data_IF_997160462389
#
_entry.id   IF_997160462389
#
_cell.length_a   1.000
_cell.length_b   1.000
_cell.length_c   1.000
_cell.angle_alpha   90.00
_cell.angle_beta   90.00
_cell.angle_gamma   90.00
#
_symmetry.space_group_name_H-M   'P 1'
#
loop_
_entity.id
_entity.type
_entity.pdbx_description
1 polymer ?
#
# COMPACT_ATOMS: atom_id res chain seq x y z
N UNK A 1 -0.52 5.83 -12.60
CA UNK A 1 -1.43 5.44 -11.63
C UNK A 1 -0.45 5.93 -10.38
N UNK A 2 -0.92 6.57 -9.29
CA UNK A 2 -0.28 7.14 -8.32
C UNK A 2 0.39 6.61 -7.30
N UNK A 3 1.15 7.16 -6.30
CA UNK A 3 1.50 6.50 -5.27
C UNK A 3 0.90 6.63 -4.47
N UNK A 4 0.84 5.68 -3.57
CA UNK A 4 -0.20 5.72 -2.54
C UNK A 4 -0.38 6.77 -1.80
N UNK A 5 0.93 7.14 -1.10
CA UNK A 5 0.47 8.90 -1.03
C UNK A 5 -0.37 9.64 -1.90
N UNK A 6 -0.32 9.97 -2.96
CA UNK A 6 -1.35 10.32 -3.94
C UNK A 6 -2.46 9.81 -3.66
N UNK A 7 -2.53 8.34 -3.50
CA UNK A 7 -3.94 8.16 -3.65
C UNK A 7 -4.82 8.54 -2.75
N UNK A 8 -3.87 8.25 -1.25
CA UNK A 8 -4.82 9.06 -0.23
C UNK A 8 -5.14 10.34 -0.07
N UNK A 9 -4.11 11.12 -0.96
CA UNK A 9 -4.57 12.52 -0.71
C UNK A 9 -5.73 12.60 -1.63
N UNK A 10 -6.50 12.06 -2.79
CA UNK A 10 -7.37 11.83 -3.58
C UNK A 10 -8.42 11.43 -2.97
N UNK A 11 -8.08 10.52 -2.35
CA UNK A 11 -9.15 10.01 -1.56
C UNK A 11 -9.89 10.87 -0.50
N UNK A 12 -9.09 11.90 -0.10
CA UNK A 12 -9.31 12.35 1.15
C UNK A 12 -10.29 13.84 0.70
N UNK A 13 -9.74 14.44 -0.65
CA UNK A 13 -10.09 15.70 -1.08
C UNK A 13 -11.74 15.00 -1.59
N UNK A 14 -11.30 13.83 -2.27
CA UNK A 14 -12.90 13.29 -2.60
C UNK A 14 -14.49 13.23 -1.22
N UNK A 15 -13.45 13.26 0.02
CA UNK A 15 -14.55 13.54 0.90
C UNK A 15 -14.19 14.78 1.82
N UNK A 16 -14.23 15.42 0.93
CA UNK A 16 -13.94 16.95 1.42
C UNK A 16 -13.14 17.33 2.44
N UNK A 17 -12.22 16.39 2.88
CA UNK A 17 -11.63 16.61 4.35
C UNK A 17 -10.70 17.32 4.25
N UNK A 18 -10.03 18.18 5.04
CA UNK A 18 -8.40 18.31 5.43
C UNK A 18 -7.80 17.47 5.90
N UNK A 19 -6.70 17.43 6.21
CA UNK A 19 -5.52 16.45 6.55
C UNK A 19 -5.72 16.33 8.09
N UNK A 20 -6.23 17.48 8.86
CA UNK A 20 -6.86 17.44 10.36
C UNK A 20 -7.90 16.53 10.50
N UNK A 21 -8.71 16.57 9.87
CA UNK A 21 -10.23 16.26 9.93
C UNK A 21 -10.29 14.69 9.43
N UNK A 22 -9.02 14.16 8.56
CA UNK A 22 -8.65 12.76 8.14
C UNK A 22 -8.28 11.91 9.15
N UNK A 23 -6.92 12.62 9.58
CA UNK A 23 -6.21 12.18 10.45
C UNK A 23 -6.97 11.77 11.31
N UNK A 24 -7.71 13.11 12.48
CA UNK A 24 -8.85 12.35 13.23
C UNK A 24 -9.66 10.98 12.82
N UNK A 25 -9.70 10.91 11.80
CA UNK A 25 -10.90 9.59 11.43
C UNK A 25 -10.26 8.72 10.93
N UNK A 26 -9.24 8.23 11.01
CA UNK A 26 -8.16 7.20 10.80
C UNK A 26 -7.20 6.92 12.30
N UNK A 27 -7.35 7.93 12.99
CA UNK A 27 -5.99 8.36 14.04
C UNK A 27 -4.74 8.41 13.99
N UNK A 28 -4.67 8.82 12.70
CA UNK A 28 -3.12 9.60 12.38
C UNK A 28 -2.97 10.77 12.63
N UNK A 29 -2.14 11.64 13.32
CA UNK A 29 -1.72 13.06 13.59
C UNK A 29 -1.81 13.72 12.45
N UNK A 30 -1.92 15.23 12.10
CA UNK A 30 -1.86 15.40 10.81
C UNK A 30 -0.67 16.02 10.17
N UNK A 31 0.51 15.68 11.12
CA UNK A 31 1.73 15.98 10.38
C UNK A 31 2.32 14.66 9.90
N UNK A 32 1.75 14.01 10.09
CA UNK A 32 2.21 12.29 9.64
C UNK A 32 1.25 12.51 8.46
N UNK A 33 0.30 12.46 8.47
CA UNK A 33 -0.48 12.73 7.00
C UNK A 33 -0.15 13.48 5.92
N UNK A 34 0.16 14.83 5.93
CA UNK A 34 0.89 15.49 5.25
C UNK A 34 2.21 14.61 4.80
N UNK A 35 3.47 14.27 5.81
CA UNK A 35 4.72 13.55 5.36
C UNK A 35 4.17 12.42 4.32
N UNK A 36 3.09 11.90 4.65
CA UNK A 36 2.49 10.57 4.06
C UNK A 36 2.32 10.77 2.38
N UNK A 37 1.39 11.76 2.60
CA UNK A 37 0.84 12.47 1.28
C UNK A 37 1.85 13.20 0.64
N UNK A 38 2.85 13.28 0.65
CA UNK A 38 4.02 13.97 0.15
C UNK A 38 5.18 13.07 -0.39
N UNK A 39 4.90 11.71 0.85
CA UNK A 39 5.66 10.47 0.00
C UNK A 39 7.02 10.31 0.86
N UNK A 40 6.92 11.27 2.60
CA UNK A 40 8.28 11.71 3.38
C UNK A 40 8.13 10.53 4.17
N UNK A 41 6.92 9.54 4.19
CA UNK A 41 6.61 8.81 5.34
C UNK A 41 5.87 7.41 4.70
N UNK A 42 5.94 6.56 5.09
CA UNK A 42 5.35 5.27 4.52
C UNK A 42 3.99 5.74 5.41
N UNK A 43 2.57 5.29 5.03
CA UNK A 43 1.37 4.47 5.67
C UNK A 43 1.85 3.68 6.60
N UNK A 44 1.53 3.79 8.19
CA UNK A 44 1.37 2.46 8.67
C UNK A 44 0.28 1.09 8.18
N UNK A 45 1.08 0.16 8.01
CA UNK A 45 0.96 -0.93 7.68
C UNK A 45 -0.63 -1.40 8.17
N UNK A 46 -0.50 -1.34 9.91
CA UNK A 46 -1.23 -1.51 10.80
C UNK A 46 -2.80 -0.81 10.72
N UNK A 47 -2.60 0.50 10.18
CA UNK A 47 -4.01 1.58 10.17
C UNK A 47 -4.80 0.99 8.49
N UNK A 48 -4.22 0.18 7.70
CA UNK A 48 -4.76 0.15 6.51
C UNK A 48 -5.69 -0.76 6.83
N UNK A 49 -6.36 -1.28 7.88
CA UNK A 49 -7.96 -2.02 8.12
C UNK A 49 -8.69 -0.98 8.36
N UNK A 50 -8.25 0.08 9.33
CA UNK A 50 -8.80 1.16 9.80
C UNK A 50 -9.69 1.74 8.38
N UNK A 51 -8.21 2.75 7.31
CA UNK A 51 -8.35 3.08 6.34
C UNK A 51 -9.35 2.51 5.13
N UNK A 52 -9.22 1.08 5.04
CA UNK A 52 -10.51 0.63 4.05
C UNK A 52 -11.85 0.43 4.46
N UNK A 53 -11.92 0.64 6.09
CA UNK A 53 -13.44 0.91 6.11
C UNK A 53 -13.65 2.38 6.01
N UNK A 54 -12.70 3.45 6.43
CA UNK A 54 -13.46 4.53 6.54
C UNK A 54 -13.53 4.90 4.96
N UNK A 55 -12.87 4.47 4.24
CA UNK A 55 -13.31 4.98 2.41
C UNK A 55 -14.21 3.86 2.20
N UNK A 56 -14.38 3.00 2.53
CA UNK A 56 -15.81 1.80 1.79
C UNK A 56 -14.34 1.36 0.68
N UNK A 57 -13.35 0.69 0.50
CA UNK A 57 -12.72 0.11 -0.06
C UNK A 57 -12.24 -1.07 0.56
N UNK A 58 -12.57 -2.29 -0.21
CA UNK A 58 -11.58 -3.45 -0.35
C UNK A 58 -10.59 -3.74 0.45
N UNK A 59 -10.64 -4.38 1.70
CA UNK A 59 -8.81 -4.20 2.09
C UNK A 59 -7.76 -5.15 1.33
N UNK A 60 -7.98 -5.79 0.85
CA UNK A 60 -7.17 -6.47 0.26
C UNK A 60 -6.83 -5.39 -1.10
N UNK A 61 -8.10 -5.05 -1.71
CA UNK A 61 -7.67 -4.03 -2.75
C UNK A 61 -6.62 -3.13 -2.10
N UNK A 62 -6.57 -2.48 -1.04
CA UNK A 62 -6.11 -1.24 -0.42
C UNK A 62 -4.42 -1.84 -0.24
N UNK A 63 -4.25 -3.38 0.88
CA UNK A 63 -3.23 -3.62 0.72
C UNK A 63 -2.48 -4.30 -0.84
N UNK A 64 -2.88 -4.20 -2.05
CA UNK A 64 -2.39 -4.64 -2.66
C UNK A 64 -2.09 -3.41 -3.30
N UNK A 65 -2.37 -2.24 -3.25
CA UNK A 65 -1.63 -0.69 -3.62
C UNK A 65 -0.79 -0.09 -2.78
N UNK A 66 -0.76 -0.93 -1.88
CA UNK A 66 0.05 -0.31 -0.57
C UNK A 66 1.55 -1.28 -0.31
N UNK A 67 1.36 -2.33 -0.90
CA UNK A 67 2.47 -3.41 -1.03
C UNK A 67 2.99 -2.99 -3.02
N UNK A 68 2.42 -2.55 -3.52
CA UNK A 68 2.57 -2.72 -4.98
C UNK A 68 3.85 -1.20 -4.54
N UNK A 69 3.31 0.03 -3.89
CA UNK A 69 4.20 1.17 -4.10
C UNK A 69 5.81 0.89 -3.45
N UNK A 70 5.80 -0.23 -2.22
CA UNK A 70 7.04 -0.45 -1.99
C UNK A 70 7.61 -1.31 -2.84
N UNK A 71 7.28 -2.42 -4.11
CA UNK A 71 7.78 -3.16 -4.78
C UNK A 71 8.09 -1.83 -5.83
N UNK A 72 7.57 -1.38 -5.99
CA UNK A 72 8.34 -0.30 -7.02
C UNK A 72 9.07 0.72 -6.91
N UNK A 73 9.23 1.15 -5.38
CA UNK A 73 10.25 1.92 -5.03
C UNK A 73 12.27 1.03 -5.04
N UNK A 74 11.66 -0.45 -4.42
CA UNK A 74 12.71 -1.29 -4.87
C UNK A 74 13.20 -1.42 -5.98
N UNK A 75 12.50 -1.19 -7.24
CA UNK A 75 12.73 -1.50 -8.28
C UNK A 75 13.61 -0.22 -8.95
N UNK A 76 12.73 0.81 -8.28
CA UNK A 76 13.44 2.61 -9.05
C UNK A 76 15.26 2.02 -7.84
N UNK A 77 15.25 2.03 -6.62
CA UNK A 77 16.03 2.12 -6.08
C UNK A 77 17.20 0.85 -6.85
N UNK A 78 17.24 -0.26 -6.85
CA UNK A 78 18.02 -0.69 -7.62
C UNK A 78 18.25 -0.81 -9.05
N UNK A 79 18.03 0.23 -9.37
CA UNK A 79 17.43 0.82 -11.02
C UNK A 79 17.42 -0.84 -11.67
N UNK A 80 16.23 -1.29 -11.80
CA UNK A 80 15.78 -2.58 -12.18
C UNK A 80 15.06 -2.28 -13.33
N UNK A 81 14.95 -3.07 -14.66
CA UNK A 81 13.41 -2.69 -15.42
C UNK A 81 12.56 -3.53 -14.98
N UNK A 82 11.45 -3.36 -15.61
CA UNK A 82 10.07 -3.76 -15.34
C UNK A 82 10.10 -4.81 -15.60
N UNK A 83 10.53 -5.50 -16.22
CA UNK A 83 11.01 -7.19 -16.03
C UNK A 83 10.99 -7.65 -15.14
N UNK A 84 11.46 -7.25 -14.19
CA UNK A 84 11.81 -7.75 -12.79
C UNK A 84 10.52 -8.06 -12.05
N UNK A 85 9.13 -7.52 -12.72
CA UNK A 85 8.07 -7.75 -12.36
C UNK A 85 7.59 -9.56 -12.63
N UNK A 86 7.98 -10.02 -13.81
CA UNK A 86 7.61 -11.12 -14.07
C UNK A 86 8.20 -12.10 -13.40
N UNK A 87 10.02 -12.01 -13.67
CA UNK A 87 10.25 -12.97 -12.36
C UNK A 87 10.01 -12.70 -11.04
N UNK A 88 9.31 -11.94 -10.32
CA UNK A 88 9.17 -11.88 -8.83
C UNK A 88 7.70 -12.77 -9.08
N UNK A 89 6.92 -12.45 -9.82
CA UNK A 89 5.55 -13.46 -9.97
C UNK A 89 5.94 -15.11 -9.83
N UNK A 90 6.78 -15.12 -11.10
CA UNK A 90 7.26 -16.41 -11.55
C UNK A 90 7.70 -17.29 -9.96
N UNK A 91 8.53 -16.35 -8.81
CA UNK A 91 9.00 -16.86 -7.90
C UNK A 91 7.89 -17.04 -7.22
N UNK A 92 7.37 -15.91 -7.15
CA UNK A 92 5.82 -16.02 -6.08
C UNK A 92 4.79 -17.41 -5.83
N UNK A 93 5.01 -17.95 -7.28
CA UNK A 93 4.26 -19.14 -7.54
C UNK A 93 5.07 -20.22 -7.48
N UNK A 94 5.92 -19.86 -7.55
CA UNK A 94 6.75 -21.18 -7.19
C UNK A 94 6.71 -21.55 -5.44
N UNK A 95 6.61 -20.41 -4.71
CA UNK A 95 6.93 -20.61 -3.17
C UNK A 95 5.73 -20.75 -3.02
N UNK A 96 4.28 -20.68 -3.94
CA UNK A 96 2.90 -20.74 -3.21
C UNK A 96 3.03 -22.51 -3.48
N UNK A 97 3.18 -23.07 -4.40
CA UNK A 97 3.32 -24.14 -5.16
C UNK A 97 4.08 -25.46 -3.90
N UNK A 98 5.31 -24.61 -2.99
CA UNK A 98 6.16 -25.04 -2.65
C UNK A 98 5.69 -25.43 -1.16
N UNK A 99 5.02 -24.66 -0.98
CA UNK A 99 4.78 -24.68 0.41
C UNK A 99 3.15 -25.20 0.72
N UNK A 100 2.18 -25.51 -0.60
CA UNK A 100 1.49 -25.50 -0.94
C UNK A 100 1.59 -27.65 -0.99
N UNK A 101 2.42 -27.92 -1.74
CA UNK A 101 3.32 -29.51 -0.98
C UNK A 101 3.77 -29.90 0.15
N UNK A 102 4.08 -28.63 0.96
CA UNK A 102 4.70 -29.24 2.27
C UNK A 102 3.75 -28.88 3.17
N UNK A 103 2.02 -28.66 3.13
CA UNK A 103 1.30 -27.97 3.36
C UNK A 103 1.51 -26.48 4.61
N UNK A 104 2.48 -26.00 4.20
CA UNK A 104 2.85 -24.63 4.95
C UNK A 104 2.04 -23.75 4.64
N UNK A 105 1.89 -22.66 5.52
CA UNK A 105 1.00 -21.85 5.16
C UNK A 105 0.75 -20.85 4.25
N UNK A 106 -0.42 -20.25 3.83
CA UNK A 106 -1.03 -19.93 2.86
C UNK A 106 -0.01 -18.10 2.65
N UNK A 107 -0.03 -17.43 1.31
CA UNK A 107 0.33 -16.23 1.86
C UNK A 107 -0.52 -15.72 1.97
#
# INVERSE_FOLDING_TARGET
>A
MATFGEFLKTERVKKGLNQSEFGQAIGIIMTEISKIENGHKKFPFNSLATLSKFLDIDYFELKNLYVADKLVEEVHKYECSDAVFSVAESQSKYLRSKNDKQGKIKF
#
